data_IF_211685252200
#
_entry.id   IF_211685252200
#
_cell.length_a   1.000
_cell.length_b   1.000
_cell.length_c   1.000
_cell.angle_alpha   90.00
_cell.angle_beta   90.00
_cell.angle_gamma   90.00
#
_symmetry.space_group_name_H-M   'P 1'
#
loop_
_entity.id
_entity.type
_entity.pdbx_description
1 polymer ?
#
# COMPACT_ATOMS: atom_id res chain seq x y z
N UNK A 1 18.53 9.55 13.10
CA UNK A 1 18.33 10.61 12.96
C UNK A 1 17.19 10.95 14.07
N UNK A 2 16.32 10.41 14.23
CA UNK A 2 15.07 10.62 14.68
C UNK A 2 15.73 10.63 16.50
N UNK A 3 16.34 9.72 16.58
CA UNK A 3 17.23 9.97 18.33
C UNK A 3 17.62 11.42 18.38
N UNK A 4 18.13 12.05 17.06
CA UNK A 4 18.83 13.19 17.70
C UNK A 4 17.78 14.60 17.96
N UNK A 5 16.45 14.12 16.78
CA UNK A 5 15.51 14.93 17.37
C UNK A 5 15.11 14.64 18.54
N UNK A 6 14.50 13.67 19.28
CA UNK A 6 14.42 13.18 20.11
C UNK A 6 15.42 14.07 21.27
N UNK A 7 16.70 14.34 21.35
CA UNK A 7 17.65 14.75 22.09
C UNK A 7 17.69 16.09 22.30
N UNK A 8 17.68 16.82 21.09
CA UNK A 8 17.08 18.10 20.31
C UNK A 8 15.98 18.72 20.85
N UNK A 9 14.98 18.01 21.92
CA UNK A 9 13.55 18.47 22.21
C UNK A 9 12.54 18.46 21.21
N UNK A 10 12.76 18.24 20.13
CA UNK A 10 11.75 18.08 19.11
C UNK A 10 10.60 16.45 19.41
N UNK A 11 9.29 16.81 19.18
CA UNK A 11 8.64 16.13 18.99
C UNK A 11 8.66 14.92 17.74
N UNK A 12 8.91 14.02 17.88
CA UNK A 12 9.16 13.45 16.22
C UNK A 12 7.92 12.12 16.48
N UNK A 13 7.50 11.77 15.35
CA UNK A 13 6.74 11.08 14.61
C UNK A 13 6.92 10.37 13.30
N UNK A 14 6.00 8.97 12.87
CA UNK A 14 6.56 8.19 11.87
C UNK A 14 5.24 7.71 11.51
N UNK A 15 4.25 8.07 10.26
CA UNK A 15 3.14 7.49 9.89
C UNK A 15 3.76 6.89 8.59
N UNK A 16 3.70 5.69 8.47
CA UNK A 16 4.22 5.08 7.30
C UNK A 16 3.22 3.47 6.83
N UNK A 17 2.86 2.89 5.77
CA UNK A 17 2.49 1.87 5.11
C UNK A 17 3.37 1.07 4.64
N UNK A 18 4.95 1.26 4.20
CA UNK A 18 6.27 1.20 3.83
C UNK A 18 6.49 -0.42 4.82
N UNK A 19 6.48 -1.59 5.09
CA UNK A 19 6.51 -2.57 5.64
C UNK A 19 7.92 -2.83 6.34
N UNK A 20 9.35 -2.37 5.19
CA UNK A 20 10.59 -2.22 5.64
C UNK A 20 10.68 -1.16 6.73
N UNK A 21 10.02 -0.63 7.09
CA UNK A 21 9.98 0.57 8.04
C UNK A 21 9.96 -0.11 9.78
N UNK A 22 9.03 -1.50 9.09
CA UNK A 22 8.62 -2.02 10.48
C UNK A 22 9.27 -3.35 10.76
N UNK A 23 10.25 -4.24 10.14
CA UNK A 23 11.09 -4.69 10.03
C UNK A 23 11.57 -5.02 11.35
N UNK A 24 11.36 -5.70 12.16
CA UNK A 24 11.85 -5.93 13.61
C UNK A 24 13.41 -5.86 14.05
N UNK A 25 13.61 -6.70 12.69
CA UNK A 25 15.15 -6.60 12.26
C UNK A 25 16.33 -5.32 12.25
N UNK A 26 15.30 -4.47 11.72
CA UNK A 26 16.09 -2.92 11.44
C UNK A 26 15.80 -1.85 12.16
N UNK A 27 14.52 -2.01 13.10
CA UNK A 27 14.85 -0.92 13.99
C UNK A 27 14.53 0.20 13.70
N UNK A 28 13.94 0.63 12.57
CA UNK A 28 13.91 1.95 12.01
C UNK A 28 12.94 3.22 12.80
N UNK A 29 12.13 2.40 13.44
CA UNK A 29 10.96 3.38 14.77
C UNK A 29 12.00 3.76 15.91
N UNK A 30 12.98 3.41 15.39
CA UNK A 30 14.09 3.57 16.90
C UNK A 30 13.76 5.34 16.90
N UNK A 31 13.39 5.82 18.60
CA UNK A 31 13.51 7.40 18.32
C UNK A 31 12.15 8.23 18.12
N UNK A 32 11.52 7.48 17.26
CA UNK A 32 10.07 8.39 17.09
C UNK A 32 9.20 8.24 18.23
N UNK A 33 8.75 9.06 19.00
CA UNK A 33 8.05 8.82 20.25
C UNK A 33 6.48 8.38 20.00
N UNK A 34 6.15 8.81 18.91
CA UNK A 34 4.49 8.13 18.24
C UNK A 34 4.89 7.78 16.67
N UNK A 35 4.89 5.97 16.46
CA UNK A 35 4.40 5.88 15.37
C UNK A 35 3.16 5.05 15.15
N UNK A 36 3.15 4.99 13.85
CA UNK A 36 1.70 4.39 12.85
C UNK A 36 2.35 3.38 11.56
N UNK A 37 1.35 2.21 12.19
CA UNK A 37 1.57 1.41 10.67
C UNK A 37 0.72 0.98 10.01
N UNK A 38 0.34 2.16 8.76
CA UNK A 38 -0.80 1.18 7.95
C UNK A 38 -0.30 -0.09 7.35
N UNK A 39 -1.15 -0.90 8.09
CA UNK A 39 -0.84 -2.37 7.49
C UNK A 39 -1.47 -2.95 6.33
N UNK A 40 -0.27 -3.49 5.40
CA UNK A 40 -1.22 -4.45 4.21
C UNK A 40 -0.87 -4.31 3.24
N UNK A 41 -0.18 -2.90 2.79
CA UNK A 41 0.23 -2.83 1.70
C UNK A 41 1.50 -3.72 0.91
N UNK A 42 2.22 -4.16 1.66
CA UNK A 42 2.96 -5.42 1.43
C UNK A 42 2.67 -7.07 1.30
N UNK A 43 3.13 -7.88 1.27
CA UNK A 43 3.03 -9.39 1.50
C UNK A 43 2.97 -9.60 3.12
N UNK A 44 3.45 -8.96 3.58
CA UNK A 44 3.39 -9.24 5.20
C UNK A 44 2.04 -9.70 5.77
N UNK A 45 1.99 -10.45 6.71
CA UNK A 45 0.80 -11.08 7.22
C UNK A 45 -0.02 -10.44 8.21
N UNK A 46 -1.00 -9.36 7.86
CA UNK A 46 -2.37 -8.32 8.22
C UNK A 46 -2.79 -9.06 8.92
N UNK A 47 -3.46 -9.81 7.70
CA UNK A 47 -4.68 -10.68 7.80
C UNK A 47 -4.48 -12.27 7.31
N UNK A 48 -5.46 -13.13 8.45
CA UNK A 48 -5.56 -14.63 8.33
C UNK A 48 -6.42 -14.45 7.65
N UNK A 49 -6.99 -15.98 6.61
CA UNK A 49 -7.69 -16.21 5.95
C UNK A 49 -7.45 -17.49 5.14
N UNK A 50 -8.55 -18.10 4.59
CA UNK A 50 -8.05 -19.25 3.39
C UNK A 50 -7.76 -18.39 2.09
N UNK A 51 -6.23 -18.48 2.51
CA UNK A 51 -5.65 -18.53 0.90
C UNK A 51 -5.93 -18.77 -0.56
N UNK A 52 -6.76 -20.26 -0.20
CA UNK A 52 -7.46 -20.94 -1.25
C UNK A 52 -8.61 -19.95 -1.74
N UNK A 53 -9.25 -19.49 -1.14
CA UNK A 53 -10.46 -18.16 -1.05
C UNK A 53 -10.10 -17.25 -2.00
N UNK A 54 -8.83 -16.75 -2.40
CA UNK A 54 -8.33 -16.01 -2.91
C UNK A 54 -8.24 -15.88 -4.82
N UNK A 55 -9.26 -15.52 -5.22
CA UNK A 55 -9.07 -15.93 -6.80
C UNK A 55 -8.31 -14.49 -7.33
N UNK A 56 -7.35 -15.23 -8.00
CA UNK A 56 -6.14 -14.67 -8.61
C UNK A 56 -6.66 -14.41 -10.52
N UNK A 57 -7.70 -15.32 -11.15
CA UNK A 57 -8.04 -15.06 -12.12
C UNK A 57 -8.28 -13.64 -12.95
N UNK A 58 -8.73 -12.56 -12.58
CA UNK A 58 -8.60 -11.24 -12.32
C UNK A 58 -7.21 -10.22 -12.88
N UNK A 59 -5.91 -10.60 -12.07
CA UNK A 59 -5.03 -9.96 -11.64
C UNK A 59 -3.93 -10.80 -12.60
N UNK A 60 -3.76 -12.10 -13.03
CA UNK A 60 -2.90 -12.89 -13.62
C UNK A 60 -3.02 -13.64 -15.19
N UNK A 61 -2.25 -14.19 -15.74
CA UNK A 61 -2.34 -14.85 -17.10
C UNK A 61 -2.19 -16.04 -16.40
N UNK A 62 -3.22 -17.22 -16.91
CA UNK A 62 -3.32 -18.71 -16.58
C UNK A 62 -2.61 -19.32 -17.11
N UNK A 63 -1.49 -19.90 -15.94
CA UNK A 63 -0.62 -20.47 -16.46
C UNK A 63 -0.48 -21.98 -15.83
N UNK A 64 -1.46 -22.49 -15.37
CA UNK A 64 -1.54 -23.75 -14.34
C UNK A 64 -0.54 -24.00 -13.32
N UNK A 65 0.39 -22.96 -12.86
CA UNK A 65 1.35 -23.37 -12.04
C UNK A 65 0.73 -21.75 -11.24
N UNK A 66 -0.40 -21.31 -10.67
CA UNK A 66 -0.92 -20.32 -9.70
C UNK A 66 -0.58 -20.43 -8.24
N UNK A 67 -0.41 -21.47 -7.14
CA UNK A 67 -0.32 -21.87 -6.67
C UNK A 67 1.18 -21.27 -5.59
N UNK A 68 1.95 -21.66 -5.65
CA UNK A 68 3.44 -20.99 -5.62
C UNK A 68 3.46 -19.48 -6.33
N UNK A 69 3.52 -19.51 -7.58
CA UNK A 69 4.21 -18.33 -8.07
C UNK A 69 4.00 -17.22 -7.44
N UNK A 70 2.51 -16.96 -7.00
CA UNK A 70 1.90 -15.73 -6.61
C UNK A 70 1.37 -15.42 -5.08
N UNK A 71 2.28 -16.44 -4.34
CA UNK A 71 2.38 -16.04 -2.72
C UNK A 71 2.04 -14.90 -2.23
N UNK A 72 2.87 -13.78 -2.95
CA UNK A 72 2.51 -12.49 -2.27
C UNK A 72 1.11 -11.81 -2.64
N UNK A 73 0.90 -12.07 -4.26
CA UNK A 73 -0.21 -11.20 -4.33
C UNK A 73 -1.38 -12.03 -3.56
N UNK A 74 -1.39 -13.21 -3.68
CA UNK A 74 -2.51 -13.46 -2.63
C UNK A 74 -2.38 -13.29 -1.43
N UNK A 75 -1.23 -13.09 -0.60
CA UNK A 75 -1.66 -12.34 0.93
C UNK A 75 -1.86 -10.81 0.77
N UNK A 76 -1.38 -10.08 -0.46
CA UNK A 76 -1.86 -8.54 -0.63
C UNK A 76 -3.60 -8.39 -0.53
N UNK A 77 -3.97 -9.08 -1.36
CA UNK A 77 -5.58 -9.16 -1.85
C UNK A 77 -6.47 -10.04 -0.37
N UNK A 78 -5.41 -11.05 0.26
CA UNK A 78 -5.97 -11.22 1.19
C UNK A 78 -5.97 -10.16 2.42
N UNK A 79 -4.89 -9.21 2.79
CA UNK A 79 -4.99 -7.85 3.48
C UNK A 79 -5.89 -7.31 2.99
N UNK A 80 -6.22 -6.88 2.07
CA UNK A 80 -7.14 -6.06 1.41
C UNK A 80 -9.27 -5.88 1.19
N UNK A 81 -9.12 -7.42 1.45
CA UNK A 81 -10.14 -7.73 1.29
C UNK A 81 -11.78 -7.02 1.61
N UNK A 82 -11.53 -6.99 2.89
CA UNK A 82 -12.36 -5.72 3.46
C UNK A 82 -12.24 -4.52 3.43
N UNK A 83 -11.93 -4.12 2.30
CA UNK A 83 -11.90 -2.21 1.62
C UNK A 83 -13.41 -2.17 1.19
N UNK A 84 -14.15 -1.56 1.32
CA UNK A 84 -15.36 -0.76 1.08
C UNK A 84 -15.09 0.22 0.34
N UNK A 85 -14.21 1.56 0.85
CA UNK A 85 -15.11 2.82 0.64
C UNK A 85 -12.92 3.24 0.24
N UNK A 86 -13.21 4.56 -0.67
CA UNK A 86 -11.75 4.98 -1.12
C UNK A 86 -11.35 5.22 -0.06
N UNK A 87 -11.13 5.75 1.26
CA UNK A 87 -10.55 5.55 2.66
C UNK A 87 -10.31 4.29 2.95
N UNK A 88 -10.47 3.70 2.88
CA UNK A 88 -9.78 2.11 3.15
C UNK A 88 -8.71 1.69 2.57
N UNK A 89 -8.38 2.36 1.42
CA UNK A 89 -7.48 2.57 0.64
C UNK A 89 -5.89 3.24 1.28
N UNK A 90 -4.79 2.65 1.17
CA UNK A 90 -3.43 2.89 2.36
C UNK A 90 -2.98 4.16 2.09
N UNK A 91 -3.10 4.85 0.84
CA UNK A 91 -3.09 6.37 1.06
C UNK A 91 -3.91 7.31 1.72
N UNK A 92 -5.08 7.42 1.52
CA UNK A 92 -5.97 7.59 2.29
C UNK A 92 -5.49 7.37 3.82
N UNK A 93 -5.25 6.04 4.00
CA UNK A 93 -5.48 5.72 5.90
C UNK A 93 -3.90 6.80 5.77
N UNK A 94 -3.18 6.27 5.59
CA UNK A 94 -1.52 7.29 5.53
C UNK A 94 -1.56 8.73 5.92
N UNK A 95 -2.31 9.58 5.05
CA UNK A 95 -2.66 10.79 4.57
C UNK A 95 -3.33 11.28 6.01
N UNK A 96 -4.99 10.15 6.27
CA UNK A 96 -5.58 10.33 7.68
C UNK A 96 -4.69 10.34 8.61
N UNK A 97 -4.76 9.31 9.21
CA UNK A 97 -3.27 9.29 10.85
C UNK A 97 -2.25 10.25 10.41
N UNK A 98 -1.56 10.54 9.37
CA UNK A 98 -0.44 12.11 9.57
C UNK A 98 -1.34 13.24 10.06
N UNK A 99 -2.47 13.57 9.21
CA UNK A 99 -3.65 14.43 9.81
C UNK A 99 -3.50 14.37 10.97
N UNK A 100 -4.17 13.32 11.68
CA UNK A 100 -4.72 13.01 13.02
C UNK A 100 -3.49 13.20 13.94
N UNK A 101 -2.50 12.87 13.51
CA UNK A 101 -0.96 13.12 13.98
C UNK A 101 -0.93 14.34 14.58
N UNK A 102 -1.06 15.40 13.49
CA UNK A 102 -0.28 16.70 13.63
C UNK A 102 -1.66 17.68 14.79
N UNK A 103 -3.28 17.23 14.26
CA UNK A 103 -4.26 17.69 15.29
C UNK A 103 -3.95 17.20 16.64
N UNK A 104 -3.18 16.10 17.37
CA UNK A 104 -2.64 15.32 18.51
C UNK A 104 -1.79 16.11 19.12
N UNK A 105 -0.62 16.59 18.01
CA UNK A 105 0.66 17.49 18.22
C UNK A 105 1.28 18.61 17.88
N UNK A 106 0.71 19.35 17.11
CA UNK A 106 0.91 20.29 16.48
C UNK A 106 1.50 21.78 17.46
N UNK A 107 0.71 21.24 18.87
CA UNK A 107 0.89 22.69 20.02
C UNK A 107 2.16 22.00 20.79
N UNK A 108 2.95 20.96 20.62
CA UNK A 108 4.23 20.42 21.05
C UNK A 108 5.45 20.76 20.21
N UNK A 109 5.35 21.82 19.99
CA UNK A 109 6.67 22.32 18.79
C UNK A 109 7.75 23.13 19.25
N UNK A 110 8.93 22.39 18.95
CA UNK A 110 9.17 22.16 17.77
C UNK A 110 8.69 20.63 17.63
N UNK A 111 8.18 20.22 16.35
CA UNK A 111 8.19 18.82 16.06
C UNK A 111 8.43 18.60 14.41
N UNK A 112 8.98 17.37 14.77
CA UNK A 112 9.20 16.74 13.14
C UNK A 112 8.52 15.37 12.86
N UNK A 113 7.31 15.21 11.76
CA UNK A 113 6.54 14.41 11.31
C UNK A 113 7.40 13.35 10.06
N UNK A 114 7.62 12.61 10.03
CA UNK A 114 7.89 11.35 8.79
C UNK A 114 6.60 10.62 8.04
N UNK A 115 5.89 11.25 7.16
CA UNK A 115 4.96 10.67 6.29
C UNK A 115 5.78 9.36 5.31
N UNK A 116 5.73 8.40 5.38
CA UNK A 116 6.13 7.36 4.18
C UNK A 116 4.97 6.82 3.13
N UNK A 117 4.47 6.75 2.26
CA UNK A 117 3.64 6.13 1.41
C UNK A 117 4.03 4.97 0.09
N UNK A 118 4.20 3.87 0.23
CA UNK A 118 5.01 3.05 -0.46
C UNK A 118 4.30 3.50 -1.85
N UNK A 119 3.40 3.69 -2.19
CA UNK A 119 2.77 4.21 -3.67
C UNK A 119 3.47 5.00 -4.01
N UNK A 120 3.67 5.03 -5.27
CA UNK A 120 3.06 4.18 -6.52
C UNK A 120 3.88 2.99 -6.22
N UNK A 121 4.44 2.27 -5.47
CA UNK A 121 4.99 1.00 -5.85
C UNK A 121 4.15 0.06 -5.88
N UNK A 122 4.72 -1.16 -6.59
CA UNK A 122 3.33 -2.29 -7.04
C UNK A 122 2.71 -3.20 -5.21
N UNK A 123 1.72 -3.06 -5.36
CA UNK A 123 0.61 -3.63 -6.22
C UNK A 123 -0.01 -2.10 -6.38
N UNK A 124 -0.54 -1.92 -7.62
CA UNK A 124 -1.32 -0.75 -8.40
C UNK A 124 -2.77 -0.96 -8.44
N UNK A 125 -3.35 -1.29 -7.09
CA UNK A 125 -4.81 -1.08 -6.91
C UNK A 125 -5.16 0.09 -6.63
N UNK A 126 -5.89 1.13 -7.10
CA UNK A 126 -6.71 2.17 -6.80
C UNK A 126 -8.16 1.82 -6.95
N UNK A 127 -8.47 2.43 -6.12
CA UNK A 127 -10.33 3.16 -6.51
C UNK A 127 -10.37 2.79 -7.58
N UNK A 128 -11.40 1.60 -8.61
CA UNK A 128 -11.43 1.11 -10.08
C UNK A 128 -12.07 2.76 -10.57
N UNK A 129 -12.65 3.24 -9.94
CA UNK A 129 -13.08 4.98 -10.82
C UNK A 129 -12.24 5.55 -10.78
N UNK A 130 -11.10 5.48 -10.94
CA UNK A 130 -9.42 6.07 -10.95
C UNK A 130 -9.20 5.82 -11.90
N UNK A 131 -8.83 4.24 -11.94
CA UNK A 131 -8.23 3.91 -13.61
C UNK A 131 -8.87 3.79 -14.46
N UNK A 132 -10.51 3.46 -14.42
CA UNK A 132 -11.73 3.73 -15.39
C UNK A 132 -11.37 5.41 -15.84
N UNK A 133 -10.70 6.36 -15.62
CA UNK A 133 -10.75 7.57 -15.85
C UNK A 133 -9.62 7.81 -17.42
N UNK A 134 -8.74 6.72 -17.29
CA UNK A 134 -7.83 6.27 -18.16
C UNK A 134 -8.02 5.42 -19.41
N UNK A 135 -8.20 4.26 -18.38
CA UNK A 135 -8.82 2.89 -19.79
C UNK A 135 -9.69 1.68 -19.20
N UNK A 136 -10.84 1.92 -19.24
CA UNK A 136 -11.89 1.32 -19.23
C UNK A 136 -12.23 -0.02 -20.00
N UNK A 137 -12.07 -1.10 -20.07
CA UNK A 137 -12.31 -1.91 -20.74
C UNK A 137 -12.93 -3.63 -19.79
N UNK A 138 -13.69 -4.24 -19.14
CA UNK A 138 -14.22 -5.10 -19.02
C UNK A 138 -13.22 -6.77 -19.40
N UNK A 139 -13.06 -6.43 -20.63
CA UNK A 139 -12.41 -8.04 -21.17
C UNK A 139 -10.98 -7.81 -20.58
N UNK A 140 -10.70 -7.03 -20.11
CA UNK A 140 -8.81 -6.50 -19.98
C UNK A 140 -9.19 -7.13 -18.16
N UNK A 141 -7.40 -8.19 -17.67
CA UNK A 141 -7.75 -7.94 -16.32
C UNK A 141 -6.68 -6.78 -15.88
N UNK A 142 -7.27 -6.85 -14.47
CA UNK A 142 -6.37 -5.69 -13.55
C UNK A 142 -4.80 -6.37 -13.55
N UNK A 143 -4.27 -6.26 -14.29
CA UNK A 143 -2.45 -6.67 -13.54
C UNK A 143 -1.65 -5.54 -12.60
N UNK A 144 -2.22 -5.96 -11.28
CA UNK A 144 -1.83 -4.86 -10.37
C UNK A 144 -0.34 -5.10 -10.03
N UNK A 145 0.31 -6.40 -11.05
CA UNK A 145 1.61 -5.84 -10.48
C UNK A 145 1.85 -6.14 -12.17
N UNK A 146 2.83 -5.19 -12.36
CA UNK A 146 3.25 -4.77 -13.48
C UNK A 146 4.18 -5.90 -14.80
N UNK A 147 4.78 -6.71 -13.89
CA UNK A 147 5.32 -8.27 -14.58
C UNK A 147 4.25 -9.23 -14.49
N UNK A 148 3.22 -9.06 -14.20
CA UNK A 148 2.41 -10.27 -14.62
C UNK A 148 1.28 -10.02 -15.81
N UNK A 149 1.82 -9.12 -16.48
CA UNK A 149 1.14 -7.99 -17.27
C UNK A 149 1.30 -9.17 -18.70
N UNK A 150 0.30 -9.64 -19.40
CA UNK A 150 -0.11 -10.19 -20.65
C UNK A 150 0.98 -9.38 -22.18
N UNK A 151 1.30 -8.26 -21.49
CA UNK A 151 1.99 -8.22 -23.16
C UNK A 151 0.94 -7.02 -23.96
N UNK A 152 -0.08 -7.49 -24.26
CA UNK A 152 -1.35 -7.12 -25.35
C UNK A 152 -1.64 -5.31 -25.22
N UNK A 153 -1.75 -5.17 -26.38
CA UNK A 153 -1.53 -3.19 -26.41
C UNK A 153 -3.06 -2.99 -25.24
N UNK A 154 -3.71 -3.86 -24.83
CA UNK A 154 -4.93 -3.83 -24.13
C UNK A 154 -4.62 -3.53 -22.71
N UNK A 155 -4.15 -5.01 -22.37
CA UNK A 155 -3.41 -5.40 -21.58
C UNK A 155 -2.46 -3.85 -20.61
N UNK A 156 -1.58 -3.74 -21.92
CA UNK A 156 -0.53 -2.69 -21.18
C UNK A 156 -1.24 -0.96 -20.84
N UNK A 157 -2.24 -0.82 -21.66
CA UNK A 157 -3.06 -0.10 -21.46
C UNK A 157 -4.07 -0.07 -20.11
N UNK A 158 -3.84 -1.08 -19.96
CA UNK A 158 -5.51 -1.64 -18.43
C UNK A 158 -3.99 -0.95 -17.55
N UNK A 159 -3.10 -2.13 -17.29
CA UNK A 159 -2.07 -1.57 -16.41
C UNK A 159 -1.63 -0.66 -16.32
N UNK A 160 -1.35 0.28 -17.14
CA UNK A 160 -0.86 1.81 -17.20
C UNK A 160 -2.19 2.69 -16.63
N UNK A 161 -3.20 2.37 -16.55
CA UNK A 161 -4.61 2.99 -16.85
C UNK A 161 -4.55 2.96 -14.51
N UNK A 162 -4.27 1.23 -14.03
CA UNK A 162 -4.09 1.34 -12.58
C UNK A 162 -3.24 1.87 -11.92
N UNK A 163 -2.23 2.33 -12.82
CA UNK A 163 -0.55 3.31 -11.95
C UNK A 163 -1.07 4.42 -12.13
N UNK A 164 -1.79 5.01 -13.28
CA UNK A 164 -2.33 6.45 -13.26
C UNK A 164 -3.24 6.84 -12.53
N UNK A 165 -4.22 5.56 -12.07
CA UNK A 165 -5.37 5.88 -10.63
C UNK A 165 -4.67 6.13 -9.32
N UNK A 166 -3.52 5.67 -9.23
CA UNK A 166 -2.75 5.35 -7.90
C UNK A 166 -2.06 7.33 -7.56
N UNK A 167 -1.98 7.97 -8.68
CA UNK A 167 -1.57 9.55 -9.01
C UNK A 167 -2.47 10.12 -8.82
N UNK A 168 -3.44 10.24 -9.05
CA UNK A 168 -4.66 11.12 -9.39
C UNK A 168 -5.25 12.31 -8.69
#
# INVERSE_FOLDING_TARGET
MSEYFFETGYVAGLVADTYHMFKGSQNFTRGFMQWAFVRGQEDHPCCHGPLNAIDLAPYVVATGQEDDAHAGLRQYLLNVQERQTEEDHFIPQVFQTAADWISQNADNAPFFLWVDSFAPHEYWDPPTAFADRYFADPAVKDFIVPSMCDESEAGIRGTKALYYGMVT
#
